data_IF_088677484047
#
_entry.id   IF_088677484047
#
_cell.length_a   1.000
_cell.length_b   1.000
_cell.length_c   1.000
_cell.angle_alpha   90.00
_cell.angle_beta   90.00
_cell.angle_gamma   90.00
#
_symmetry.space_group_name_H-M   'P 1'
#
loop_
_entity.id
_entity.type
_entity.pdbx_description
1 polymer ?
#
# COMPACT_ATOMS: atom_id res chain seq x y z
N UNK A 1 -12.57 -21.49 3.14
CA UNK A 1 -12.29 -19.84 2.75
C UNK A 1 -12.16 -19.89 0.96
N UNK A 2 -12.18 -19.37 0.47
CA UNK A 2 -11.77 -18.94 -0.40
C UNK A 2 -10.61 -17.85 -0.64
N UNK A 3 -9.19 -18.46 -1.22
CA UNK A 3 -8.02 -18.03 -1.32
C UNK A 3 -8.29 -16.59 -2.15
N UNK A 4 -7.42 -15.41 -0.84
CA UNK A 4 -7.32 -14.23 -1.03
C UNK A 4 -6.14 -13.97 -1.96
N UNK A 5 -6.48 -14.34 -3.30
CA UNK A 5 -5.40 -13.97 -3.92
C UNK A 5 -5.59 -12.86 -5.36
N UNK A 6 -4.82 -12.42 -6.14
CA UNK A 6 -5.20 -11.74 -7.66
C UNK A 6 -3.51 -11.56 -8.15
N UNK A 7 -3.96 -11.95 -9.36
CA UNK A 7 -2.92 -11.34 -10.57
C UNK A 7 -3.65 -10.18 -11.37
N UNK A 8 -2.87 -8.92 -11.18
CA UNK A 8 -3.48 -7.70 -12.44
C UNK A 8 -1.94 -7.59 -13.41
N UNK A 9 -2.50 -6.93 -14.17
CA UNK A 9 -1.89 -6.74 -15.47
C UNK A 9 -2.12 -5.15 -15.97
N UNK A 10 -1.68 -4.34 -15.74
CA UNK A 10 -1.60 -2.82 -16.09
C UNK A 10 -0.39 -2.58 -17.46
N UNK A 11 -1.24 -2.71 -18.58
CA UNK A 11 -0.12 -1.75 -19.93
C UNK A 11 -0.73 -0.78 -20.71
N UNK A 12 -0.10 0.57 -20.30
CA UNK A 12 0.13 1.58 -20.83
C UNK A 12 1.01 1.97 -22.35
N UNK A 13 0.81 3.08 -22.36
CA UNK A 13 2.07 3.50 -23.86
C UNK A 13 3.23 3.70 -22.91
N UNK A 14 3.53 3.99 -21.53
CA UNK A 14 4.49 4.59 -20.45
C UNK A 14 4.65 3.80 -19.93
N UNK A 15 4.44 2.42 -19.45
CA UNK A 15 4.53 1.36 -18.33
C UNK A 15 3.87 0.56 -19.14
N UNK A 16 4.08 -0.70 -18.28
CA UNK A 16 3.62 -2.37 -18.24
C UNK A 16 4.23 -2.81 -16.96
N UNK A 17 3.17 -3.04 -16.09
CA UNK A 17 3.27 -3.74 -14.58
C UNK A 17 2.27 -4.93 -14.50
N UNK A 18 2.67 -5.70 -14.17
CA UNK A 18 1.90 -6.97 -13.08
C UNK A 18 2.27 -7.00 -11.75
N UNK A 19 1.41 -7.36 -10.83
CA UNK A 19 1.41 -7.35 -9.81
C UNK A 19 0.43 -8.83 -9.52
N UNK A 20 1.14 -9.53 -8.30
CA UNK A 20 0.53 -10.69 -8.42
C UNK A 20 0.65 -10.79 -6.89
N UNK A 21 -0.46 -11.48 -5.96
CA UNK A 21 -0.90 -10.64 -4.80
C UNK A 21 -1.58 -11.57 -3.27
N UNK A 22 -1.23 -12.20 -2.50
CA UNK A 22 -2.30 -13.08 -1.91
C UNK A 22 -1.68 -12.45 -0.82
N UNK A 23 -2.94 -12.20 0.17
CA UNK A 23 -3.25 -11.61 1.10
C UNK A 23 -3.12 -12.34 2.67
N UNK A 24 -2.88 -13.72 2.16
CA UNK A 24 -2.95 -14.69 3.14
C UNK A 24 -1.46 -15.14 3.14
N UNK A 25 -0.32 -14.78 3.20
CA UNK A 25 0.86 -14.52 2.95
C UNK A 25 1.98 -15.18 4.01
N UNK A 26 3.20 -15.14 3.66
CA UNK A 26 4.15 -15.47 5.20
C UNK A 26 5.16 -14.00 5.00
N UNK A 27 4.47 -12.47 4.11
CA UNK A 27 5.59 -11.80 3.85
C UNK A 27 6.36 -11.53 3.16
N UNK A 28 6.33 -12.85 2.03
CA UNK A 28 7.60 -12.94 0.94
C UNK A 28 7.55 -11.73 -0.28
N UNK A 29 8.39 -10.77 -0.66
CA UNK A 29 8.18 -9.87 -1.76
C UNK A 29 9.15 -10.41 -3.00
N UNK A 30 9.24 -10.06 -4.11
CA UNK A 30 9.45 -10.27 -5.40
C UNK A 30 9.58 -8.80 -5.74
N UNK A 31 10.58 -7.95 -6.30
CA UNK A 31 10.26 -6.93 -7.11
C UNK A 31 11.19 -6.21 -8.27
N UNK A 32 11.10 -6.34 -9.37
CA UNK A 32 11.67 -5.96 -10.54
C UNK A 32 11.22 -4.54 -11.03
N UNK A 33 11.04 -3.66 -10.51
CA UNK A 33 10.41 -2.10 -10.90
C UNK A 33 11.32 -1.04 -11.87
N UNK A 34 13.05 -1.23 -11.48
CA UNK A 34 13.38 -0.54 -12.17
C UNK A 34 13.41 0.71 -10.89
N UNK A 35 12.90 0.80 -10.10
CA UNK A 35 12.96 1.78 -9.15
C UNK A 35 13.18 1.32 -7.50
N UNK A 36 14.96 1.31 -7.07
CA UNK A 36 15.06 0.16 -6.53
C UNK A 36 14.67 0.79 -4.63
N UNK A 37 14.61 2.26 -4.84
CA UNK A 37 13.98 2.85 -3.25
C UNK A 37 12.34 2.23 -3.13
N UNK A 38 11.65 2.59 -4.51
CA UNK A 38 10.58 1.39 -4.39
C UNK A 38 10.43 0.22 -4.21
N UNK A 39 11.02 -0.31 -4.77
CA UNK A 39 11.57 -1.99 -4.20
C UNK A 39 11.37 -2.38 -2.92
N UNK A 40 12.52 -1.58 -1.84
CA UNK A 40 12.42 -1.06 -1.06
C UNK A 40 11.53 -0.80 0.01
N UNK A 41 10.48 -0.06 -0.30
CA UNK A 41 9.49 0.08 0.32
C UNK A 41 7.99 -0.77 0.16
N UNK A 42 7.84 -1.30 -1.01
CA UNK A 42 7.12 -2.23 -1.49
C UNK A 42 7.53 -3.62 -0.33
N UNK A 43 9.25 -3.99 0.02
CA UNK A 43 9.34 -5.23 1.24
C UNK A 43 8.70 -4.79 2.02
N UNK A 44 8.94 -3.46 2.40
CA UNK A 44 8.14 -3.14 4.23
C UNK A 44 7.05 -3.54 4.01
N UNK A 45 5.83 -3.29 2.94
CA UNK A 45 4.27 -3.78 2.94
C UNK A 45 4.32 -5.19 3.20
N UNK A 46 5.06 -5.77 1.89
CA UNK A 46 4.78 -7.87 2.24
C UNK A 46 5.19 -8.04 3.50
N UNK A 47 6.68 -7.50 3.89
CA UNK A 47 7.43 -7.61 5.55
C UNK A 47 6.04 -7.68 6.76
N UNK A 48 5.91 -6.36 6.89
CA UNK A 48 4.99 -6.34 7.86
C UNK A 48 3.59 -6.36 7.70
N UNK A 49 3.18 -6.55 6.61
CA UNK A 49 1.98 -6.76 6.02
C UNK A 49 1.31 -8.48 5.89
N UNK A 50 2.61 -9.45 6.82
CA UNK A 50 2.85 -10.90 5.90
C UNK A 50 1.54 -10.86 4.80
N UNK A 51 2.21 -10.33 4.00
CA UNK A 51 1.58 -10.15 2.47
C UNK A 51 2.53 -10.53 1.46
N UNK A 52 2.24 -11.71 0.64
CA UNK A 52 3.25 -12.27 -0.54
C UNK A 52 2.97 -11.34 -1.66
N UNK A 53 4.13 -10.67 -2.11
CA UNK A 53 3.53 -9.52 -3.34
C UNK A 53 5.06 -9.89 -4.11
N UNK A 54 4.61 -10.50 -5.58
CA UNK A 54 5.36 -10.00 -6.91
C UNK A 54 5.32 -8.77 -7.73
N UNK A 55 6.19 -7.89 -7.67
CA UNK A 55 5.74 -7.05 -8.86
C UNK A 55 6.97 -6.60 -9.87
N UNK A 56 6.16 -6.53 -10.99
CA UNK A 56 7.10 -6.64 -11.90
C UNK A 56 7.10 -5.24 -12.61
N UNK A 57 7.48 -3.96 -13.18
CA UNK A 57 7.40 -2.89 -13.67
C UNK A 57 8.38 -2.86 -14.84
N UNK A 58 8.17 -2.27 -15.86
CA UNK A 58 8.91 -1.69 -17.32
C UNK A 58 8.41 -0.27 -17.31
N UNK A 59 8.67 0.65 -17.41
CA UNK A 59 8.41 2.24 -17.43
C UNK A 59 9.39 2.95 -17.98
N UNK A 60 8.97 4.16 -18.23
CA UNK A 60 10.07 4.96 -19.04
C UNK A 60 10.65 5.79 -18.37
N UNK A 61 11.49 5.10 -17.50
CA UNK A 61 12.37 6.00 -15.88
C UNK A 61 13.20 6.50 -16.72
N UNK A 62 13.66 6.62 -18.14
CA UNK A 62 14.32 7.72 -18.75
C UNK A 62 14.15 9.00 -18.63
N UNK A 63 12.74 9.45 -18.50
CA UNK A 63 12.27 10.72 -18.17
C UNK A 63 12.14 10.91 -16.65
N UNK A 64 11.47 10.24 -16.17
CA UNK A 64 11.76 10.01 -14.60
C UNK A 64 11.42 8.93 -14.27
N UNK A 65 10.60 8.73 -12.69
CA UNK A 65 10.48 7.64 -11.88
C UNK A 65 8.64 7.66 -11.97
N UNK A 66 8.30 8.84 -12.39
CA UNK A 66 6.77 9.41 -11.84
C UNK A 66 5.88 7.94 -12.65
N UNK A 67 5.81 8.14 -13.71
CA UNK A 67 4.77 6.98 -14.52
C UNK A 67 4.92 5.83 -13.80
N UNK A 68 5.87 5.23 -13.34
CA UNK A 68 6.47 3.90 -12.71
C UNK A 68 5.73 4.17 -10.74
N UNK A 69 6.22 4.30 -10.19
CA UNK A 69 4.92 5.03 -8.87
C UNK A 69 4.19 4.63 -9.47
N UNK A 70 3.20 5.96 -9.73
CA UNK A 70 2.18 5.89 -9.50
C UNK A 70 1.28 5.02 -9.77
N UNK A 71 1.66 3.87 -11.48
CA UNK A 71 1.02 2.95 -12.05
C UNK A 71 0.97 1.52 -11.09
N UNK A 72 2.13 1.55 -10.65
CA UNK A 72 2.45 0.64 -9.19
C UNK A 72 1.38 1.02 -8.30
N UNK A 73 1.20 1.94 -8.14
CA UNK A 73 0.31 2.44 -6.55
C UNK A 73 -1.08 1.55 -7.26
N UNK A 74 -1.74 2.50 -8.90
CA UNK A 74 -2.71 1.78 -9.07
C UNK A 74 -2.82 0.77 -9.55
N UNK A 75 -1.91 -0.30 -10.13
CA UNK A 75 -1.88 -1.67 -9.80
C UNK A 75 -2.04 -2.59 -9.01
N UNK A 76 -1.63 -2.37 -7.71
CA UNK A 76 -1.53 -2.84 -6.53
C UNK A 76 -2.71 -2.55 -5.73
N UNK A 77 -3.10 -1.26 -5.85
CA UNK A 77 -4.50 -1.16 -5.31
C UNK A 77 -5.91 -1.96 -6.12
N UNK A 78 -5.86 -1.86 -7.23
CA UNK A 78 -6.70 -2.77 -8.26
C UNK A 78 -6.13 -4.20 -7.74
N UNK A 79 -5.21 -4.70 -7.26
CA UNK A 79 -4.86 -5.79 -6.79
C UNK A 79 -5.19 -6.81 -5.24
N UNK A 80 -5.45 -5.39 -4.41
CA UNK A 80 -5.85 -5.36 -3.37
C UNK A 80 -7.91 -5.86 -3.59
N UNK A 81 -7.99 -4.47 -4.29
CA UNK A 81 -9.94 -4.58 -4.47
C UNK A 81 -10.39 -6.35 -4.78
N UNK A 82 -9.37 -6.55 -6.00
CA UNK A 82 -9.62 -8.18 -6.63
C UNK A 82 -9.46 -9.05 -5.58
N UNK A 83 -8.53 -9.08 -4.67
CA UNK A 83 -8.03 -10.40 -3.75
C UNK A 83 -9.07 -10.29 -2.92
N UNK A 84 -9.52 -9.01 -1.70
CA UNK A 84 -9.99 -8.93 -0.86
C UNK A 84 -11.47 -9.29 -1.22
N UNK A 85 -12.11 -9.36 -2.17
CA UNK A 85 -13.70 -9.75 -2.81
C UNK A 85 -14.50 -9.28 -2.12
N UNK A 86 -15.79 -9.60 -1.52
CA UNK A 86 -16.99 -9.01 -0.95
C UNK A 86 -16.54 -8.34 0.43
N UNK A 87 -15.76 -7.99 1.30
CA UNK A 87 -14.99 -7.62 2.53
C UNK A 87 -15.88 -8.17 3.43
N UNK A 88 -16.61 -9.19 3.36
CA UNK A 88 -17.49 -10.03 4.52
C UNK A 88 -16.16 -10.82 5.45
N UNK A 89 -16.62 -10.60 6.52
CA UNK A 89 -15.68 -11.03 7.82
C UNK A 89 -14.81 -10.62 7.98
N UNK A 90 -14.16 -9.31 7.75
CA UNK A 90 -12.35 -8.83 7.58
C UNK A 90 -12.96 -7.57 9.10
N UNK A 91 -12.28 -7.38 9.52
CA UNK A 91 -11.99 -6.32 10.50
C UNK A 91 -11.93 -5.27 9.72
N UNK A 92 -11.95 -4.68 8.67
CA UNK A 92 -12.33 -3.72 8.00
C UNK A 92 -11.50 -2.45 8.48
N UNK A 93 -11.02 -2.55 9.81
CA UNK A 93 -10.24 -1.00 9.84
C UNK A 93 -9.27 -1.88 10.31
N UNK A 94 -8.06 -0.79 10.09
CA UNK A 94 -6.58 -1.25 10.67
C UNK A 94 -5.65 -0.11 10.88
N UNK A 95 -5.12 0.15 12.02
CA UNK A 95 -4.12 1.48 12.42
C UNK A 95 -2.77 0.77 12.56
N UNK A 96 -1.89 1.27 12.91
CA UNK A 96 -0.36 1.36 13.52
C UNK A 96 0.11 2.75 13.42
N UNK A 97 1.00 2.38 14.84
CA UNK A 97 2.31 3.17 15.41
C UNK A 97 3.56 2.83 15.12
N UNK A 98 4.03 2.94 14.27
CA UNK A 98 5.47 2.62 14.04
C UNK A 98 6.85 3.92 14.10
N UNK A 99 7.95 3.29 14.89
CA UNK A 99 8.78 4.18 14.97
C UNK A 99 10.31 3.49 14.40
N UNK A 100 10.97 4.32 13.85
CA UNK A 100 12.62 3.81 13.10
C UNK A 100 13.07 5.04 14.13
N UNK A 101 13.80 4.77 14.95
CA UNK A 101 15.02 5.43 15.58
C UNK A 101 14.09 7.31 16.19
N UNK A 102 14.57 8.26 15.47
CA UNK A 102 13.84 9.18 15.82
C UNK A 102 12.37 10.06 15.10
N UNK A 103 12.31 8.75 14.18
CA UNK A 103 10.88 9.02 13.43
C UNK A 103 9.36 7.87 13.98
N UNK A 104 8.53 8.28 13.70
CA UNK A 104 7.19 7.60 14.38
C UNK A 104 6.41 8.31 13.57
N UNK A 105 5.15 7.60 12.32
CA UNK A 105 4.30 7.58 11.85
C UNK A 105 3.26 6.86 12.74
N UNK A 106 1.91 7.53 12.24
CA UNK A 106 0.93 7.14 12.22
C UNK A 106 0.28 6.39 10.96
N UNK A 107 -0.38 5.12 10.60
CA UNK A 107 -1.06 4.96 9.48
C UNK A 107 -2.44 4.14 9.71
N UNK A 108 -3.61 4.90 9.54
CA UNK A 108 -5.09 4.28 9.53
C UNK A 108 -5.36 4.30 8.67
N UNK A 109 -6.13 2.74 8.08
CA UNK A 109 -7.11 2.33 6.93
C UNK A 109 -8.34 1.81 7.23
N UNK A 110 -9.71 2.23 6.33
CA UNK A 110 -10.88 1.75 6.26
C UNK A 110 -11.20 1.15 4.72
N UNK A 111 -11.79 0.27 4.85
CA UNK A 111 -12.11 -0.50 3.53
C UNK A 111 -12.91 -0.20 2.94
N UNK A 112 -13.29 1.31 3.21
CA UNK A 112 -14.71 1.58 3.23
C UNK A 112 -15.60 1.76 1.73
N UNK A 113 -15.02 0.87 0.91
CA UNK A 113 -15.80 1.15 -0.54
C UNK A 113 -15.52 2.91 -1.48
N UNK A 114 -14.88 3.98 -0.32
CA UNK A 114 -14.46 4.73 -1.09
C UNK A 114 -12.92 5.66 -0.58
N UNK A 115 -13.18 6.09 -2.04
CA UNK A 115 -11.38 6.80 -2.11
C UNK A 115 -11.34 7.56 -1.34
N UNK A 116 -10.15 7.99 -0.41
CA UNK A 116 -9.83 9.11 0.42
C UNK A 116 -8.85 8.83 0.65
N UNK A 117 -7.66 10.05 0.57
CA UNK A 117 -6.09 10.21 1.09
C UNK A 117 -6.09 11.41 1.86
N UNK A 118 -5.31 11.34 3.43
CA UNK A 118 -4.94 12.47 3.94
C UNK A 118 -3.69 12.11 4.11
N UNK A 119 -2.66 12.97 3.26
CA UNK A 119 -1.21 12.67 3.68
C UNK A 119 -0.40 13.81 4.28
N UNK A 120 0.26 13.67 5.48
CA UNK A 120 0.61 14.52 6.38
C UNK A 120 1.97 14.65 6.70
N UNK A 121 2.57 14.54 5.28
CA UNK A 121 4.60 13.48 5.47
C UNK A 121 5.08 14.94 5.04
N UNK A 122 6.12 15.92 6.06
CA UNK A 122 6.85 16.65 6.08
C UNK A 122 8.17 16.60 5.88
N UNK A 123 8.43 16.19 4.67
CA UNK A 123 9.70 15.96 4.24
C UNK A 123 10.79 16.83 4.55
N UNK A 124 12.00 16.94 5.05
CA UNK A 124 13.16 17.63 5.08
C UNK A 124 13.99 17.89 3.63
N UNK A 125 13.85 17.20 3.03
CA UNK A 125 14.88 16.91 1.73
C UNK A 125 13.93 16.75 0.29
N UNK A 126 13.91 17.38 -0.87
CA UNK A 126 13.04 16.37 -2.06
C UNK A 126 13.56 15.55 -2.52
N UNK A 127 14.83 15.17 -2.14
CA UNK A 127 15.23 13.33 -2.10
C UNK A 127 15.47 12.75 -1.71
N UNK A 128 15.42 10.88 -1.83
CA UNK A 128 15.91 9.98 -0.93
C UNK A 128 17.02 9.31 -1.88
N UNK A 129 18.36 9.44 -2.11
CA UNK A 129 19.37 8.96 -3.01
C UNK A 129 18.71 9.61 -4.37
N UNK A 130 18.25 9.03 -5.54
CA UNK A 130 18.12 9.21 -6.39
C UNK A 130 16.37 9.42 -6.31
N UNK A 131 15.15 9.07 -5.81
CA UNK A 131 13.87 9.70 -5.47
C UNK A 131 13.44 10.21 -5.21
N UNK A 132 12.85 10.98 -5.69
CA UNK A 132 11.85 12.19 -5.44
C UNK A 132 10.77 11.95 -4.41
N UNK A 133 10.43 12.46 -3.27
CA UNK A 133 9.60 12.30 -2.22
C UNK A 133 8.21 12.63 -2.42
N UNK A 134 8.00 13.39 -3.77
CA UNK A 134 6.65 13.65 -3.91
C UNK A 134 5.96 12.40 -4.57
N UNK A 135 6.39 11.33 -5.20
CA UNK A 135 5.99 10.42 -5.53
C UNK A 135 5.04 9.40 -4.66
N UNK A 136 5.89 9.72 -3.48
CA UNK A 136 5.26 8.88 -2.27
C UNK A 136 3.71 8.74 -2.25
N UNK A 137 3.14 10.45 -2.64
CA UNK A 137 1.66 11.05 -2.59
C UNK A 137 0.85 10.08 -3.86
N UNK A 138 1.73 10.49 -4.91
CA UNK A 138 1.59 9.94 -6.12
C UNK A 138 1.13 8.36 -5.92
N UNK A 139 1.94 7.49 -5.57
CA UNK A 139 1.76 6.05 -5.39
C UNK A 139 0.80 5.46 -4.29
N UNK A 140 0.22 6.51 -3.06
CA UNK A 140 -0.58 6.44 -2.03
C UNK A 140 -2.22 6.88 -3.03
N UNK A 141 -2.16 7.69 -3.82
CA UNK A 141 -3.14 8.13 -4.27
C UNK A 141 -3.99 7.19 -5.19
N UNK A 142 -2.84 6.60 -6.38
CA UNK A 142 -3.07 5.46 -6.99
C UNK A 142 -3.36 4.50 -6.11
N UNK A 143 -2.97 4.14 -5.33
CA UNK A 143 -3.30 2.71 -4.17
C UNK A 143 -4.78 2.94 -3.62
N UNK A 144 -5.23 4.22 -3.32
CA UNK A 144 -6.54 4.72 -2.53
C UNK A 144 -7.78 4.20 -3.32
N UNK A 145 -7.02 5.32 -4.48
CA UNK A 145 -8.32 5.25 -5.50
C UNK A 145 -8.82 3.83 -6.27
N UNK A 146 -7.90 3.31 -6.82
CA UNK A 146 -8.26 1.70 -7.01
C UNK A 146 -8.08 0.22 -5.80
N UNK A 147 -7.87 0.61 -4.57
CA UNK A 147 -8.11 0.05 -3.98
C UNK A 147 -9.73 0.33 -3.23
N UNK A 148 -10.30 1.13 -3.40
CA UNK A 148 -11.39 1.75 -3.06
C UNK A 148 -11.46 2.31 -1.36
N UNK A 149 -10.64 2.88 -0.84
CA UNK A 149 -10.40 2.66 0.93
C UNK A 149 -9.98 4.33 0.93
N UNK A 150 -10.19 4.33 2.60
CA UNK A 150 -9.89 5.93 3.18
C UNK A 150 -8.44 5.36 3.84
N UNK A 151 -7.93 6.48 3.58
CA UNK A 151 -6.31 5.81 4.16
C UNK A 151 -5.84 7.81 4.57
N UNK A 152 -5.54 8.01 6.06
CA UNK A 152 -4.81 8.32 6.22
C UNK A 152 -3.55 8.74 7.18
N UNK A 153 -2.28 9.18 6.70
CA UNK A 153 -0.85 9.02 7.24
C UNK A 153 -0.29 10.31 7.35
N UNK A 154 0.27 9.84 8.86
CA UNK A 154 0.94 11.22 9.21
C UNK A 154 2.29 10.78 9.74
N UNK A 155 2.96 11.15 9.43
CA UNK A 155 4.42 11.30 9.89
C UNK A 155 4.27 12.33 11.41
N UNK A 156 4.45 11.86 12.21
CA UNK A 156 4.63 12.62 13.26
C UNK A 156 5.56 13.25 13.92
N UNK A 157 6.67 12.24 13.87
CA UNK A 157 8.37 13.01 14.01
C UNK A 157 9.24 12.83 12.65
N UNK A 158 10.29 13.27 12.59
CA UNK A 158 11.36 12.44 11.93
C UNK A 158 12.15 13.80 11.23
N UNK A 159 13.61 13.56 11.59
CA UNK A 159 14.27 14.46 10.67
C UNK A 159 15.36 13.87 9.31
N UNK A 160 15.42 12.30 9.53
CA UNK A 160 15.43 12.10 8.09
C UNK A 160 14.64 11.63 7.05
N UNK A 161 14.71 11.54 6.25
CA UNK A 161 13.42 11.64 5.62
C UNK A 161 13.17 10.47 4.74
N UNK A 162 14.24 9.65 4.62
CA UNK A 162 14.52 7.63 4.77
C UNK A 162 13.81 6.96 5.54
N UNK A 163 14.09 7.58 7.06
CA UNK A 163 12.91 7.19 8.18
C UNK A 163 11.94 7.52 8.21
N UNK A 164 11.07 8.76 8.00
CA UNK A 164 9.99 9.28 7.81
C UNK A 164 9.53 8.54 6.95
N UNK A 165 9.51 7.97 5.62
CA UNK A 165 8.68 7.56 4.95
C UNK A 165 9.05 5.94 5.23
N UNK A 166 10.07 5.50 5.73
CA UNK A 166 9.78 3.73 6.01
C UNK A 166 9.01 3.33 6.71
N UNK A 167 9.08 4.36 7.98
CA UNK A 167 8.30 3.49 9.11
C UNK A 167 6.38 4.19 8.45
N UNK A 168 6.41 4.73 7.64
CA UNK A 168 4.97 5.22 6.81
C UNK A 168 4.49 3.42 6.31
N UNK A 169 5.66 3.29 5.53
CA UNK A 169 5.20 2.29 4.83
C UNK A 169 5.27 0.92 5.66
N UNK A 170 5.95 0.55 6.80
CA UNK A 170 5.88 -0.27 8.06
C UNK A 170 4.35 -0.35 8.25
N UNK A 171 4.06 0.81 9.20
CA UNK A 171 2.89 1.37 9.40
C UNK A 171 1.59 0.48 8.88
N UNK A 172 1.66 1.52 7.31
CA UNK A 172 0.72 1.21 6.34
C UNK A 172 0.43 -0.56 6.48
N UNK A 173 1.68 -1.21 6.23
CA UNK A 173 1.71 -2.58 6.19
C UNK A 173 1.00 -3.73 6.82
N UNK A 174 1.43 -2.65 8.79
CA UNK A 174 1.11 -3.47 9.59
C UNK A 174 -0.66 -3.07 9.87
N UNK A 175 -1.19 -1.81 9.39
CA UNK A 175 -2.68 -1.15 9.38
C UNK A 175 -3.45 -2.15 8.65
N UNK A 176 -3.17 -2.70 7.18
CA UNK A 176 -3.40 -3.60 6.01
C UNK A 176 -3.42 -4.60 6.68
N UNK A 177 -2.33 -5.31 7.02
CA UNK A 177 -2.60 -6.82 7.76
C UNK A 177 -3.82 -6.87 9.06
N UNK A 178 -3.95 -5.60 9.63
CA UNK A 178 -5.13 -6.09 10.93
C UNK A 178 -6.15 -5.44 9.78
N UNK A 179 -6.56 -5.05 9.19
CA UNK A 179 -8.26 -4.11 8.46
C UNK A 179 -8.41 -5.78 7.67
N UNK A 180 -7.51 -6.44 7.20
CA UNK A 180 -7.66 -7.82 6.67
C UNK A 180 -8.09 -9.02 7.10
N UNK A 181 -7.44 -9.03 8.53
CA UNK A 181 -7.80 -9.76 9.00
C UNK A 181 -9.36 -10.89 9.39
N UNK A 182 -9.71 -11.42 9.97
CA UNK A 182 -10.82 -12.12 9.38
C UNK A 182 -11.13 -11.93 11.47
N UNK A 183 -12.45 -11.25 11.63
CA UNK A 183 -12.90 -11.51 12.64
C UNK A 183 -14.25 -12.72 12.73
N UNK A 184 -13.82 -13.48 13.67
CA UNK A 184 -14.18 -14.75 13.71
C UNK A 184 -15.81 -14.70 14.56
N UNK A 185 -15.56 -13.53 15.19
CA UNK A 185 -17.39 -12.94 15.43
C UNK A 185 -18.33 -12.00 14.40
N UNK A 186 -17.64 -11.75 13.27
CA UNK A 186 -18.09 -10.94 12.01
C UNK A 186 -18.19 -12.49 10.69
N UNK A 187 -18.20 -13.45 10.82
CA UNK A 187 -18.25 -14.46 10.04
C UNK A 187 -19.04 -14.61 9.11
N UNK A 188 -19.04 -14.44 7.76
CA UNK A 188 -19.94 -14.12 6.52
C UNK A 188 -20.79 -12.68 6.81
N UNK A 189 -20.36 -11.60 7.63
CA UNK A 189 -21.29 -10.78 8.20
C UNK A 189 -20.48 -9.83 7.47
N UNK A 190 -20.97 -8.58 6.50
CA UNK A 190 -21.03 -7.35 6.24
C UNK A 190 -20.02 -6.42 7.36
N UNK A 191 -19.11 -5.57 7.29
CA UNK A 191 -18.98 -5.25 8.60
C UNK A 191 -19.16 -3.40 8.45
N UNK A 192 -20.60 -3.24 8.61
CA UNK A 192 -21.49 -1.88 7.79
C UNK A 192 -22.51 -2.03 7.94
N UNK A 193 -22.72 -1.42 9.11
CA UNK A 193 -24.09 -1.02 9.32
C UNK A 193 -25.41 -0.42 8.32
N UNK A 194 -24.72 -0.25 7.32
CA UNK A 194 -25.44 -0.77 6.07
C UNK A 194 -25.60 -1.38 5.14
N UNK A 195 -25.05 -2.47 5.49
CA UNK A 195 -24.77 -3.83 4.51
C UNK A 195 -24.24 -3.97 3.50
N UNK A 196 -23.46 -2.76 3.28
CA UNK A 196 -22.54 -2.72 1.86
C UNK A 196 -21.41 -1.72 2.28
N UNK A 197 -20.72 -2.47 1.68
CA UNK A 197 -19.10 -1.51 1.60
C UNK A 197 -18.73 -1.37 -0.20
#
# INVERSE_FOLDING_TARGET
MSERKASVERNTLETKIRVDINLDGTGKGQFDTGVSFLEHMMDQIARHGLIDLDIKAAGDNHIDDHHTVEDVGITLGQAFSKAIGDKKGITRYGHSYVPLDEALSRVVIDFSGRPGLEFNVDFTRARIGQFDVDLFYEFFQGFVNHANVTLHIDNLRGRNAHHQIETVFKAFGRALRMALEFDPRMTGQMPSTKGSL
#
